data_IF_349499584561
#
_entry.id   IF_349499584561
#
_cell.length_a   1.000
_cell.length_b   1.000
_cell.length_c   1.000
_cell.angle_alpha   90.00
_cell.angle_beta   90.00
_cell.angle_gamma   90.00
#
_symmetry.space_group_name_H-M   'P 1'
#
loop_
_entity.id
_entity.type
_entity.pdbx_description
1 polymer ?
#
# COMPACT_ATOMS: atom_id res chain seq x y z
N UNK A 1 1.94 -11.11 -15.68
CA UNK A 1 1.53 -10.00 -16.00
C UNK A 1 1.08 -9.23 -14.68
N UNK A 2 0.79 -10.20 -13.11
CA UNK A 2 0.67 -10.07 -11.87
C UNK A 2 1.78 -8.78 -11.20
N UNK A 3 3.34 -8.71 -11.86
CA UNK A 3 4.71 -8.40 -11.21
C UNK A 3 4.43 -6.35 -11.67
N UNK A 4 3.48 -5.89 -12.72
CA UNK A 4 3.07 -4.89 -13.11
C UNK A 4 2.14 -3.88 -12.00
N UNK A 5 1.54 -4.45 -11.36
CA UNK A 5 0.57 -4.24 -10.49
C UNK A 5 1.10 -3.85 -9.07
N UNK A 6 1.64 -4.65 -8.58
CA UNK A 6 2.58 -4.74 -7.08
C UNK A 6 3.44 -3.63 -7.43
N UNK A 7 3.96 -3.21 -8.13
CA UNK A 7 4.88 -1.86 -8.55
C UNK A 7 4.09 -0.69 -7.92
N UNK A 8 3.19 -0.56 -8.18
CA UNK A 8 2.46 1.03 -7.46
C UNK A 8 2.11 0.88 -6.14
N UNK A 9 2.35 -0.02 -5.50
CA UNK A 9 2.50 -0.53 -4.07
C UNK A 9 4.20 -0.58 -3.23
N UNK A 10 4.99 0.09 -4.16
CA UNK A 10 6.24 0.20 -3.21
C UNK A 10 6.43 1.25 -3.05
N UNK A 11 6.96 1.24 -1.08
CA UNK A 11 7.83 2.02 -0.65
C UNK A 11 9.04 2.19 -0.76
N UNK A 12 9.63 2.94 -1.79
CA UNK A 12 10.94 3.14 -1.46
C UNK A 12 11.32 4.05 -0.63
N UNK A 13 12.84 2.96 0.76
CA UNK A 13 12.74 3.96 2.07
C UNK A 13 14.02 4.12 1.95
N UNK A 14 15.06 3.59 1.05
CA UNK A 14 16.61 3.93 1.02
C UNK A 14 16.45 5.22 0.28
N UNK A 15 17.94 6.42 0.86
CA UNK A 15 17.92 7.08 0.90
C UNK A 15 16.48 8.45 1.17
N UNK A 16 15.68 8.43 1.98
CA UNK A 16 14.38 9.07 3.12
C UNK A 16 15.14 9.63 3.93
N UNK A 17 14.67 10.60 4.79
CA UNK A 17 15.59 10.91 6.16
C UNK A 17 15.04 10.19 7.05
N UNK A 18 15.39 10.82 8.50
CA UNK A 18 14.35 9.79 9.57
C UNK A 18 13.08 10.63 9.34
N UNK A 19 12.44 10.51 10.30
CA UNK A 19 10.96 11.26 10.25
C UNK A 19 9.91 10.48 9.72
N UNK A 20 8.19 11.11 9.53
CA UNK A 20 7.18 10.51 9.46
C UNK A 20 7.03 10.60 7.61
N UNK A 21 6.81 9.38 6.90
CA UNK A 21 6.24 9.92 5.66
C UNK A 21 5.11 8.99 5.21
N UNK A 22 4.06 9.82 4.81
CA UNK A 22 2.49 9.75 4.37
C UNK A 22 2.35 9.53 3.07
N UNK A 23 1.96 8.18 2.70
CA UNK A 23 1.38 7.23 1.38
C UNK A 23 -0.28 7.05 1.53
N UNK A 24 0.12 7.42 -0.18
CA UNK A 24 -1.71 6.68 -0.10
C UNK A 24 -1.87 6.04 -1.40
N UNK A 25 -2.68 5.10 -1.30
CA UNK A 25 -2.72 3.80 -2.20
C UNK A 25 -4.21 3.66 -2.54
N UNK A 26 -4.90 3.55 -3.62
CA UNK A 26 -5.85 2.90 -4.07
C UNK A 26 -5.99 1.72 -4.59
N UNK A 27 -6.37 0.72 -3.68
CA UNK A 27 -6.49 -0.83 -4.21
C UNK A 27 -7.77 -1.12 -4.56
N UNK A 28 -8.05 -1.12 -5.80
CA UNK A 28 -9.64 -1.35 -6.98
C UNK A 28 -9.39 -3.01 -7.56
N UNK A 29 -10.11 -2.71 -8.73
CA UNK A 29 -10.53 -4.31 -9.36
C UNK A 29 -9.07 -4.91 -9.83
N UNK A 30 -8.44 -3.87 -10.41
CA UNK A 30 -7.16 -4.46 -11.13
C UNK A 30 -5.86 -5.29 -10.01
N UNK A 31 -5.93 -4.71 -8.88
CA UNK A 31 -5.12 -5.61 -7.22
C UNK A 31 -5.68 -6.72 -7.42
N UNK A 32 -7.05 -6.73 -7.34
CA UNK A 32 -7.82 -8.42 -6.80
C UNK A 32 -7.96 -9.03 -7.96
N UNK A 33 -7.95 -8.67 -9.02
CA UNK A 33 -7.55 -9.60 -10.37
C UNK A 33 -6.27 -9.86 -10.44
N UNK A 34 -5.15 -9.37 -10.03
CA UNK A 34 -4.00 -9.68 -9.83
C UNK A 34 -3.44 -11.19 -9.03
N UNK A 35 -4.47 -11.52 -8.15
CA UNK A 35 -4.65 -12.57 -6.80
C UNK A 35 -5.30 -13.48 -7.60
N UNK A 36 -5.32 -14.37 -7.96
CA UNK A 36 -6.06 -15.79 -9.06
C UNK A 36 -7.35 -16.40 -7.45
N UNK A 37 -7.14 -16.16 -6.03
CA UNK A 37 -8.07 -16.42 -5.26
C UNK A 37 -8.47 -15.01 -4.00
N UNK A 38 -8.82 -14.15 -4.80
CA UNK A 38 -9.00 -13.39 -3.95
C UNK A 38 -10.80 -13.70 -3.86
N UNK A 39 -11.54 -13.53 -2.88
CA UNK A 39 -13.07 -13.58 -2.56
C UNK A 39 -13.62 -12.29 -2.71
N UNK A 40 -13.39 -10.95 -2.86
CA UNK A 40 -13.11 -9.75 -3.03
C UNK A 40 -13.31 -9.61 -4.65
N UNK A 41 -14.40 -9.60 -5.21
CA UNK A 41 -14.48 -9.23 -6.86
C UNK A 41 -14.44 -7.91 -7.41
N UNK A 42 -15.23 -7.07 -6.01
CA UNK A 42 -14.69 -5.58 -6.28
C UNK A 42 -14.87 -4.96 -5.09
N UNK A 43 -14.33 -3.85 -5.36
CA UNK A 43 -14.09 -3.19 -4.10
C UNK A 43 -13.13 -2.25 -4.03
N UNK A 44 -13.40 -1.03 -3.54
CA UNK A 44 -12.46 0.40 -3.50
C UNK A 44 -12.19 0.41 -2.18
N UNK A 45 -10.72 0.02 -1.92
CA UNK A 45 -10.04 0.39 -0.56
C UNK A 45 -9.14 1.16 -0.50
N UNK A 46 -9.10 2.36 0.00
CA UNK A 46 -8.00 3.38 0.44
C UNK A 46 -7.40 3.20 1.00
N UNK A 47 -6.25 3.03 1.21
CA UNK A 47 -4.94 2.80 2.09
C UNK A 47 -3.99 3.99 2.11
N UNK A 48 -3.89 4.48 3.28
CA UNK A 48 -3.41 5.21 4.27
C UNK A 48 -2.28 4.84 4.93
N UNK A 49 -0.89 5.08 4.48
CA UNK A 49 0.19 4.66 4.89
C UNK A 49 1.19 5.85 5.93
N UNK A 50 0.85 5.59 6.21
CA UNK A 50 2.18 6.52 7.70
C UNK A 50 3.27 5.42 8.01
N UNK A 51 4.73 6.09 7.67
CA UNK A 51 5.85 4.92 7.99
C UNK A 51 7.06 6.17 8.60
N UNK A 52 7.04 5.78 9.73
CA UNK A 52 8.05 6.84 10.39
C UNK A 52 9.11 5.66 10.46
N UNK A 53 10.61 6.54 9.73
CA UNK A 53 11.91 6.20 9.76
C UNK A 53 12.74 6.68 11.03
N UNK A 54 13.28 5.97 11.94
CA UNK A 54 14.08 5.96 12.82
C UNK A 54 15.88 5.06 11.99
N UNK A 55 17.07 5.44 12.74
CA UNK A 55 18.13 5.13 12.64
C UNK A 55 18.02 3.71 12.08
N UNK A 56 17.20 2.43 13.06
CA UNK A 56 17.67 1.03 12.86
C UNK A 56 16.18 0.94 12.90
N UNK A 57 14.82 1.18 12.70
CA UNK A 57 13.32 1.14 12.63
C UNK A 57 12.60 1.38 11.61
N UNK A 58 11.60 0.61 11.29
CA UNK A 58 10.48 1.59 10.50
C UNK A 58 9.62 1.02 11.21
N UNK A 59 8.62 2.31 11.51
CA UNK A 59 7.39 2.04 11.96
C UNK A 59 6.25 2.14 10.80
N UNK A 60 5.11 1.58 10.88
CA UNK A 60 3.90 1.36 10.01
C UNK A 60 2.92 1.98 10.34
N UNK A 61 1.92 2.58 10.33
CA UNK A 61 0.47 2.70 10.71
C UNK A 61 -0.14 3.12 9.35
N UNK A 62 -0.77 1.66 9.40
CA UNK A 62 -1.63 1.69 7.71
C UNK A 62 -3.63 1.60 8.30
N UNK A 63 -3.82 2.46 7.62
CA UNK A 63 -5.42 2.30 7.74
C UNK A 63 -6.24 2.30 6.52
N UNK A 64 -7.24 1.12 6.30
CA UNK A 64 -7.83 0.94 5.52
C UNK A 64 -9.13 1.61 5.67
N UNK A 65 -9.67 2.39 4.93
CA UNK A 65 -11.26 2.43 4.54
C UNK A 65 -11.86 1.86 2.93
N UNK A 66 -13.13 1.29 3.23
CA UNK A 66 -13.56 0.96 1.87
C UNK A 66 -15.00 1.50 1.96
N UNK A 67 -14.89 2.42 0.70
CA UNK A 67 -16.53 2.65 0.48
C UNK A 67 -17.15 1.80 -0.11
N UNK A 68 -17.97 1.38 0.00
CA UNK A 68 -19.15 0.89 0.12
C UNK A 68 -20.38 1.12 -0.94
#
# INVERSE_FOLDING_TARGET
MVMKVLKEFVIPFVGLKEGVHDYEFEIGKSFFESFEYSEIEQGSIRAEVSMEKKERMLIFNIRLSAEV
#
